data_IF_019533539055
#
_entry.id   IF_019533539055
#
_cell.length_a   1.000
_cell.length_b   1.000
_cell.length_c   1.000
_cell.angle_alpha   90.00
_cell.angle_beta   90.00
_cell.angle_gamma   90.00
#
_symmetry.space_group_name_H-M   'P 1'
#
loop_
_entity.id
_entity.type
_entity.pdbx_description
1 polymer ?
#
# COMPACT_ATOMS: atom_id res chain seq x y z
N UNK A 1 -2.30 -1.27 28.73
CA UNK A 1 -2.81 0.12 28.70
C UNK A 1 -3.11 -0.31 26.51
N UNK A 2 -3.78 0.93 25.90
CA UNK A 2 -4.13 0.81 24.50
C UNK A 2 -2.72 1.59 24.27
N UNK A 3 -1.99 1.09 23.32
CA UNK A 3 -1.42 1.37 22.29
C UNK A 3 -1.41 1.78 21.07
N UNK A 4 -0.01 2.39 19.95
CA UNK A 4 -0.32 2.37 19.14
C UNK A 4 0.76 1.33 18.39
N UNK A 5 0.50 0.82 16.98
CA UNK A 5 1.75 0.26 16.00
C UNK A 5 1.31 1.22 14.83
N UNK A 6 2.40 1.64 14.20
CA UNK A 6 2.76 1.95 12.74
C UNK A 6 2.33 0.79 11.72
N UNK A 7 1.48 0.30 11.13
CA UNK A 7 1.90 -0.90 10.35
C UNK A 7 1.45 -0.42 8.56
N UNK A 8 2.19 -0.83 8.27
CA UNK A 8 2.01 -0.92 6.64
C UNK A 8 0.98 -1.58 5.91
N UNK A 9 -0.10 -0.83 5.42
CA UNK A 9 -1.04 -1.57 4.92
C UNK A 9 -0.62 -1.89 3.62
N UNK A 10 -1.44 -2.55 2.56
CA UNK A 10 -0.65 -3.07 1.29
C UNK A 10 -1.39 -2.31 0.52
N UNK A 11 -2.52 -1.63 0.42
CA UNK A 11 -3.23 -1.06 -0.77
C UNK A 11 -2.62 0.03 -1.50
N UNK A 12 -1.59 0.78 -0.82
CA UNK A 12 -0.79 1.53 -1.31
C UNK A 12 0.56 1.93 -0.73
N UNK A 13 1.09 0.99 0.04
CA UNK A 13 2.51 1.14 0.79
C UNK A 13 1.89 2.55 1.87
N UNK A 14 0.58 2.85 1.92
CA UNK A 14 0.30 3.78 3.18
C UNK A 14 0.89 3.03 4.63
N UNK A 15 1.42 4.11 5.10
CA UNK A 15 1.42 3.41 6.98
C UNK A 15 0.72 4.28 7.57
N UNK A 16 -0.89 3.80 8.42
CA UNK A 16 -1.48 3.91 9.14
C UNK A 16 -1.63 3.62 10.16
N UNK A 17 -1.75 3.87 11.56
CA UNK A 17 -2.03 3.74 13.09
C UNK A 17 -3.06 3.36 13.55
N UNK A 18 -2.64 2.02 13.72
CA UNK A 18 -3.49 0.81 14.69
C UNK A 18 -3.28 0.92 15.79
N UNK A 19 -4.48 0.94 16.92
CA UNK A 19 -4.60 0.54 18.30
C UNK A 19 -4.50 -0.98 18.48
N UNK A 20 -3.75 -1.18 19.04
CA UNK A 20 -3.92 -2.42 20.15
C UNK A 20 -3.59 -2.45 21.66
N UNK A 21 -4.12 -3.62 21.85
CA UNK A 21 -4.09 -3.81 23.91
C UNK A 21 -3.07 -4.46 24.19
N UNK A 22 -1.90 -3.97 25.01
CA UNK A 22 -1.21 -4.35 25.43
C UNK A 22 -1.37 -5.70 26.58
N UNK A 23 -1.75 -6.77 26.54
CA UNK A 23 -1.91 -7.17 27.97
C UNK A 23 -0.23 -7.01 29.22
N UNK A 24 -0.31 -6.38 29.75
CA UNK A 24 0.21 -6.78 31.30
C UNK A 24 -0.10 -7.62 32.05
N UNK A 25 1.09 -9.24 31.63
CA UNK A 25 0.85 -9.92 32.40
C UNK A 25 1.86 -9.62 33.45
N UNK A 26 1.65 -8.84 35.02
CA UNK A 26 2.30 -8.69 35.68
C UNK A 26 2.83 -10.73 36.66
N UNK A 27 3.30 -11.56 36.63
CA UNK A 27 3.08 -12.55 37.39
C UNK A 27 5.16 -12.74 37.69
N UNK A 28 5.19 -12.46 38.97
CA UNK A 28 6.65 -13.39 39.33
C UNK A 28 7.47 -14.47 39.30
N UNK A 29 8.35 -14.69 38.88
CA UNK A 29 8.81 -15.89 39.45
C UNK A 29 9.46 -16.87 38.02
N UNK A 30 10.90 -16.92 38.28
CA UNK A 30 11.52 -18.02 37.73
C UNK A 30 11.26 -18.65 36.69
N UNK A 31 12.68 -19.19 35.89
CA UNK A 31 13.01 -19.92 34.95
C UNK A 31 12.35 -20.18 34.01
N UNK A 32 12.33 -20.21 32.43
CA UNK A 32 12.02 -20.38 31.08
C UNK A 32 10.48 -19.92 30.58
N UNK A 33 11.09 -19.10 29.53
CA UNK A 33 10.03 -18.29 28.56
C UNK A 33 9.17 -17.41 28.83
N UNK A 34 9.27 -16.01 28.35
CA UNK A 34 8.84 -14.75 28.68
C UNK A 34 7.59 -15.19 27.70
N UNK A 35 6.08 -15.57 27.76
CA UNK A 35 5.46 -15.37 27.05
C UNK A 35 4.82 -13.94 26.83
N UNK A 36 5.67 -13.72 25.39
CA UNK A 36 5.32 -12.20 24.52
C UNK A 36 4.33 -11.80 24.19
N UNK A 37 3.72 -10.60 24.34
CA UNK A 37 2.86 -10.16 23.90
C UNK A 37 2.90 -10.21 22.07
N UNK A 38 2.61 -10.77 20.92
CA UNK A 38 2.56 -11.46 20.19
C UNK A 38 3.03 -10.32 18.95
N UNK A 39 2.78 -8.75 18.74
CA UNK A 39 3.16 -7.84 18.01
C UNK A 39 4.84 -7.78 18.25
N UNK A 40 5.58 -7.85 17.10
CA UNK A 40 6.58 -8.03 16.96
C UNK A 40 7.17 -6.82 15.36
N UNK A 41 7.73 -6.06 15.68
CA UNK A 41 8.22 -5.36 14.53
C UNK A 41 8.86 -6.23 13.71
N UNK A 42 8.57 -6.05 12.22
CA UNK A 42 8.84 -6.92 11.35
C UNK A 42 7.74 -8.11 11.27
N UNK A 43 6.71 -8.34 11.76
CA UNK A 43 5.90 -9.09 11.78
C UNK A 43 4.91 -8.64 10.62
N UNK A 44 3.65 -9.88 10.50
CA UNK A 44 2.74 -9.66 10.13
C UNK A 44 1.52 -9.68 11.03
N UNK A 45 0.30 -8.82 10.59
CA UNK A 45 -0.92 -8.37 11.99
C UNK A 45 -1.97 -8.82 10.87
N UNK A 46 -3.24 -9.07 11.30
CA UNK A 46 -4.39 -9.09 10.76
C UNK A 46 -5.09 -7.69 11.17
N UNK A 47 -5.75 -6.47 10.69
CA UNK A 47 -6.05 -5.13 10.98
C UNK A 47 -7.81 -5.30 10.66
N UNK A 48 -8.47 -4.49 11.53
CA UNK A 48 -9.83 -4.15 10.61
C UNK A 48 -9.73 -2.97 9.16
N UNK A 49 -10.15 -3.24 8.42
CA UNK A 49 -10.63 -2.34 7.46
C UNK A 49 -11.99 -2.16 7.02
N UNK A 50 -12.25 -1.04 6.42
CA UNK A 50 -14.00 -0.38 6.08
C UNK A 50 -14.99 -1.55 5.92
N UNK A 51 -14.26 -2.69 4.82
CA UNK A 51 -14.85 -3.93 4.45
C UNK A 51 -14.31 -5.20 4.91
N UNK A 52 -14.06 -5.44 6.08
CA UNK A 52 -13.88 -6.46 6.87
C UNK A 52 -12.61 -6.19 7.29
N UNK A 53 -11.44 -8.02 7.26
CA UNK A 53 -10.11 -8.41 8.01
C UNK A 53 -9.23 -7.76 6.38
N UNK A 54 -8.33 -7.18 6.63
CA UNK A 54 -6.91 -6.95 6.55
C UNK A 54 -5.48 -7.46 6.49
N UNK A 55 -4.52 -7.70 6.16
CA UNK A 55 -3.33 -7.68 6.76
C UNK A 55 -2.11 -6.41 6.96
N UNK A 56 -1.54 -6.11 7.74
CA UNK A 56 -0.49 -5.09 7.54
C UNK A 56 1.34 -5.55 8.25
N UNK A 57 1.88 -5.23 7.73
CA UNK A 57 3.08 -5.09 8.06
C UNK A 57 4.12 -3.89 8.97
N UNK A 58 3.88 -4.89 10.35
CA UNK A 58 4.36 -3.87 11.23
C UNK A 58 5.66 -2.91 11.32
N UNK A 59 5.77 -1.71 10.77
CA UNK A 59 6.80 -0.96 10.72
C UNK A 59 7.21 -0.36 12.34
N UNK A 60 6.59 -0.17 13.31
CA UNK A 60 6.87 0.46 14.83
C UNK A 60 5.87 0.15 15.26
N UNK A 61 5.70 -0.34 16.81
CA UNK A 61 5.03 -0.26 17.99
C UNK A 61 5.70 0.20 19.37
N UNK A 62 4.24 0.10 20.04
CA UNK A 62 4.82 1.12 21.15
C UNK A 62 4.22 2.55 21.54
N UNK A 63 3.92 2.92 20.67
CA UNK A 63 3.51 4.62 21.04
C UNK A 63 2.22 5.05 21.34
N UNK A 64 2.25 6.05 22.49
CA UNK A 64 0.96 6.29 23.05
C UNK A 64 -0.19 7.11 22.33
N UNK A 65 -1.55 6.79 22.82
CA UNK A 65 -2.45 7.10 21.89
C UNK A 65 -2.09 9.09 22.02
N UNK A 66 -1.88 9.28 23.85
CA UNK A 66 -2.04 10.91 23.62
C UNK A 66 -1.20 11.22 23.18
N UNK A 67 -0.13 10.90 22.43
CA UNK A 67 0.66 12.00 21.70
C UNK A 67 0.56 12.04 20.04
N UNK A 68 -0.50 11.75 20.33
CA UNK A 68 -1.80 12.06 18.32
C UNK A 68 -2.46 13.25 18.76
N UNK A 69 -2.73 14.21 18.14
CA UNK A 69 -3.73 14.93 17.31
C UNK A 69 -4.36 14.10 15.75
N UNK A 70 -5.00 13.82 16.36
CA UNK A 70 -6.22 12.96 14.95
C UNK A 70 -7.38 13.73 14.64
N UNK A 71 -6.95 13.84 12.98
CA UNK A 71 -7.69 13.71 11.79
C UNK A 71 -8.38 12.46 11.12
N UNK A 72 -8.09 11.29 11.80
CA UNK A 72 -8.12 10.44 10.95
C UNK A 72 -8.80 9.17 11.58
N UNK A 73 -9.42 8.40 11.90
CA UNK A 73 -10.00 7.26 12.80
C UNK A 73 -9.38 6.45 13.25
N UNK A 74 -8.71 5.95 14.54
CA UNK A 74 -8.04 4.90 14.74
C UNK A 74 -8.27 3.73 14.30
N UNK A 75 -8.13 2.34 13.62
CA UNK A 75 -8.52 1.47 13.52
C UNK A 75 -7.32 0.14 14.36
N UNK A 76 -8.26 -0.73 14.72
CA UNK A 76 -7.61 -1.61 15.65
C UNK A 76 -6.38 -2.87 14.87
N UNK A 77 -5.82 -3.02 15.50
CA UNK A 77 -4.58 -4.50 15.22
C UNK A 77 -6.19 -5.92 16.07
N UNK A 78 -6.20 -6.73 15.27
CA UNK A 78 -7.18 -8.32 15.69
C UNK A 78 -6.39 -8.84 16.21
N UNK A 79 -5.50 -9.42 15.62
CA UNK A 79 -4.46 -10.10 16.36
C UNK A 79 -3.00 -10.66 15.52
N UNK A 80 -1.95 -11.15 15.82
CA UNK A 80 -0.72 -10.81 14.83
C UNK A 80 -0.78 -12.45 13.69
N UNK A 81 -0.49 -12.21 13.08
CA UNK A 81 -0.31 -13.29 11.69
C UNK A 81 -0.27 -14.72 12.27
N UNK A 82 -0.78 -15.72 12.18
CA UNK A 82 -0.23 -17.19 12.19
C UNK A 82 0.03 -17.63 11.34
N UNK A 83 0.60 -19.52 11.02
CA UNK A 83 1.21 -19.79 9.62
C UNK A 83 -0.04 -20.38 8.78
N UNK A 84 -1.00 -19.94 9.10
CA UNK A 84 -2.31 -20.25 7.86
C UNK A 84 -2.21 -19.40 7.26
N UNK A 85 -2.43 -18.10 7.74
CA UNK A 85 -2.76 -16.71 7.25
C UNK A 85 -1.23 -16.63 6.51
N UNK A 86 0.13 -16.18 7.00
CA UNK A 86 1.12 -16.59 6.32
C UNK A 86 1.20 -16.98 4.67
N UNK A 87 0.55 -18.51 5.15
CA UNK A 87 0.29 -19.13 3.88
C UNK A 87 -0.85 -18.70 2.73
N UNK A 88 -1.67 -18.18 3.31
CA UNK A 88 -2.98 -17.53 2.87
C UNK A 88 -2.30 -16.23 1.87
N UNK A 89 -1.06 -15.55 2.60
CA UNK A 89 -0.83 -14.21 1.96
C UNK A 89 0.18 -14.75 1.17
N UNK A 90 0.94 -15.46 0.81
CA UNK A 90 1.53 -16.16 -0.44
C UNK A 90 1.27 -16.80 -1.07
N UNK A 91 0.22 -17.46 -0.91
CA UNK A 91 -1.08 -17.99 -1.99
C UNK A 91 -2.27 -16.73 -2.63
N UNK A 92 -2.33 -15.92 -1.94
CA UNK A 92 -2.68 -14.30 -2.97
C UNK A 92 -1.66 -14.15 -3.55
N UNK A 93 -0.52 -13.80 -3.25
CA UNK A 93 0.76 -12.79 -4.14
C UNK A 93 0.84 -13.90 -5.53
N UNK A 94 0.60 -15.48 -5.34
CA UNK A 94 0.94 -16.08 -6.36
C UNK A 94 -0.23 -16.07 -7.34
N UNK A 95 -1.31 -15.92 -6.83
CA UNK A 95 -2.90 -15.78 -7.38
C UNK A 95 -2.84 -14.17 -8.19
N UNK A 96 -2.32 -12.90 -7.72
CA UNK A 96 -2.10 -11.85 -7.65
C UNK A 96 -1.44 -11.89 -8.85
N UNK A 97 -0.62 -12.30 -9.20
CA UNK A 97 0.12 -12.51 -10.58
C UNK A 97 -0.16 -13.27 -11.57
N UNK A 98 -1.18 -14.51 -11.45
CA UNK A 98 -1.45 -15.13 -12.48
C UNK A 98 -2.80 -14.28 -12.87
N UNK A 99 -4.04 -13.14 -11.95
CA UNK A 99 -4.87 -12.59 -12.46
C UNK A 99 -4.23 -11.51 -13.06
N UNK A 100 -3.15 -10.83 -12.65
CA UNK A 100 -2.26 -9.87 -13.10
C UNK A 100 -1.98 -9.91 -14.88
N UNK A 101 -1.41 -11.22 -15.02
CA UNK A 101 -0.83 -12.03 -16.63
C UNK A 101 -2.07 -12.25 -17.54
N UNK A 102 -3.48 -12.60 -16.99
CA UNK A 102 -4.75 -12.62 -17.57
C UNK A 102 -5.15 -11.43 -17.65
N UNK A 103 -5.47 -9.99 -16.70
CA UNK A 103 -5.86 -9.04 -17.04
C UNK A 103 -5.30 -8.48 -18.53
N UNK A 104 -3.56 -8.43 -18.52
CA UNK A 104 -2.62 -7.63 -19.44
C UNK A 104 -3.50 -8.19 -21.02
N UNK A 105 -3.83 -9.44 -20.74
CA UNK A 105 -4.28 -10.40 -22.30
C UNK A 105 -5.70 -9.37 -22.27
N UNK A 106 -6.23 -9.29 -21.66
CA UNK A 106 -8.21 -9.02 -21.62
C UNK A 106 -7.39 -7.35 -22.12
N UNK A 107 -6.50 -6.72 -21.90
CA UNK A 107 -6.55 -5.63 -21.93
C UNK A 107 -6.11 -5.27 -23.68
N UNK A 108 -5.48 -6.01 -24.18
CA UNK A 108 -5.16 -6.14 -25.43
C UNK A 108 -6.16 -6.48 -26.40
N UNK A 109 -6.59 -7.75 -25.78
CA UNK A 109 -7.90 -7.97 -26.78
C UNK A 109 -8.65 -6.47 -26.85
N UNK A 110 -9.35 -5.82 -25.77
CA UNK A 110 -10.09 -4.85 -25.39
C UNK A 110 -9.13 -3.78 -26.05
N UNK A 111 -8.24 -3.91 -26.66
CA UNK A 111 -7.25 -2.54 -27.68
C UNK A 111 -7.67 -1.47 -26.30
N UNK A 112 -7.55 -1.61 -25.00
CA UNK A 112 -7.45 -0.52 -23.67
C UNK A 112 -6.55 0.32 -23.52
N UNK A 113 -6.37 1.52 -24.28
CA UNK A 113 -5.16 2.95 -23.89
C UNK A 113 -5.03 3.05 -22.58
N UNK A 114 -4.29 1.36 -21.59
CA UNK A 114 -4.02 1.47 -20.08
C UNK A 114 -2.64 0.82 -20.27
N UNK A 115 -2.36 0.92 -19.12
CA UNK A 115 -0.76 0.18 -18.32
C UNK A 115 -1.53 -0.19 -17.35
N UNK A 116 -1.64 -1.54 -16.96
CA UNK A 116 -1.66 -2.17 -15.34
C UNK A 116 -0.20 -2.28 -15.12
N UNK A 117 -0.51 -1.47 -13.82
CA UNK A 117 0.57 -1.61 -13.11
C UNK A 117 0.83 -2.65 -11.78
N UNK A 118 -0.15 -2.84 -11.20
CA UNK A 118 -0.41 -3.72 -10.23
C UNK A 118 -1.91 -4.36 -9.92
N UNK A 119 -2.04 -6.09 -9.35
CA UNK A 119 -2.72 -6.58 -9.00
C UNK A 119 -2.68 -7.22 -7.50
N UNK A 120 -3.87 -6.98 -7.05
CA UNK A 120 -3.93 -7.41 -5.65
C UNK A 120 -5.39 -8.25 -5.27
N UNK A 121 -5.08 -9.16 -4.19
CA UNK A 121 -6.22 -9.72 -3.61
C UNK A 121 -6.59 -9.23 -2.31
N UNK A 122 -7.32 -9.22 -2.24
CA UNK A 122 -8.16 -8.65 -0.46
C UNK A 122 -7.59 -10.13 0.30
N UNK A 123 -7.59 -10.11 1.60
CA UNK A 123 -7.22 -11.36 2.45
C UNK A 123 -8.04 -12.53 2.05
N UNK A 124 -9.35 -11.53 2.48
CA UNK A 124 -10.12 -12.93 2.22
C UNK A 124 -10.53 -13.48 0.83
N UNK A 125 -9.65 -12.98 -0.10
CA UNK A 125 -10.25 -13.17 -1.36
C UNK A 125 -11.21 -13.12 -2.08
N UNK A 126 -12.19 -11.96 -1.59
CA UNK A 126 -13.54 -11.27 -1.84
C UNK A 126 -13.59 -10.52 -2.90
N UNK A 127 -12.37 -9.98 -3.15
CA UNK A 127 -12.26 -8.66 -3.88
C UNK A 127 -10.89 -8.60 -4.55
N UNK A 128 -10.82 -8.42 -5.74
CA UNK A 128 -9.52 -7.87 -6.62
C UNK A 128 -9.48 -7.10 -7.03
N UNK A 129 -8.25 -6.04 -6.71
CA UNK A 129 -7.58 -4.30 -6.99
C UNK A 129 -6.95 -4.71 -8.41
N UNK A 130 -7.37 -3.80 -9.15
CA UNK A 130 -6.02 -4.37 -10.00
C UNK A 130 -5.45 -2.22 -10.16
N UNK A 131 -4.92 -2.20 -10.12
CA UNK A 131 -3.86 -0.96 -10.33
C UNK A 131 -4.12 -0.23 -11.87
N UNK A 132 -4.06 0.85 -12.21
CA UNK A 132 -3.63 0.90 -13.29
C UNK A 132 -3.30 2.79 -13.22
N UNK A 133 -2.89 2.96 -14.75
CA UNK A 133 -2.34 4.41 -14.94
C UNK A 133 -3.31 4.70 -16.91
N UNK A 134 -3.45 5.54 -16.94
CA UNK A 134 -4.27 6.19 -18.33
C UNK A 134 -3.84 7.26 -18.26
N UNK A 135 -4.04 7.88 -19.32
CA UNK A 135 -4.00 9.22 -20.29
C UNK A 135 -5.19 9.81 -20.62
N UNK A 136 -6.30 9.20 -20.65
CA UNK A 136 -7.28 9.54 -21.14
C UNK A 136 -8.58 8.61 -20.45
N UNK A 137 -9.68 8.94 -20.20
CA UNK A 137 -10.89 8.55 -19.85
C UNK A 137 -11.29 6.93 -20.58
N UNK A 138 -10.85 5.97 -20.01
CA UNK A 138 -11.58 4.49 -20.48
C UNK A 138 -12.41 3.51 -20.29
N UNK A 139 -13.44 3.81 -21.07
CA UNK A 139 -14.55 2.81 -20.89
C UNK A 139 -13.76 1.37 -20.86
N UNK A 140 -14.32 0.42 -19.67
CA UNK A 140 -13.56 -0.55 -19.14
C UNK A 140 -14.85 -1.54 -18.91
N UNK A 141 -16.09 -1.52 -19.33
CA UNK A 141 -17.46 -2.08 -18.56
C UNK A 141 -16.87 -3.01 -18.90
N UNK A 142 -16.22 -3.88 -20.67
CA UNK A 142 -16.59 -5.36 -21.05
C UNK A 142 -15.32 -5.67 -20.41
N UNK A 143 -14.03 -5.22 -19.94
CA UNK A 143 -12.95 -5.87 -19.68
C UNK A 143 -13.68 -6.25 -17.57
N UNK A 144 -14.53 -5.51 -17.30
CA UNK A 144 -14.99 -5.99 -15.84
C UNK A 144 -15.40 -6.86 -15.95
N UNK A 145 -16.76 -6.95 -17.02
CA UNK A 145 -17.49 -8.37 -17.18
C UNK A 145 -16.56 -9.22 -17.74
N UNK A 146 -15.31 -9.83 -18.25
CA UNK A 146 -14.71 -10.73 -18.74
C UNK A 146 -13.89 -11.01 -17.58
N UNK A 147 -13.07 -10.25 -16.59
CA UNK A 147 -12.94 -10.60 -15.48
C UNK A 147 -13.60 -11.25 -14.03
N UNK A 148 -14.71 -10.57 -14.36
CA UNK A 148 -15.70 -11.39 -13.46
C UNK A 148 -16.05 -12.32 -13.38
N UNK A 149 -16.06 -12.81 -15.12
CA UNK A 149 -16.25 -14.12 -15.11
C UNK A 149 -14.87 -14.72 -15.29
N UNK A 150 -14.28 -14.74 -15.14
CA UNK A 150 -12.77 -15.20 -15.24
C UNK A 150 -12.95 -15.63 -13.74
N UNK A 151 -12.69 -14.89 -12.54
CA UNK A 151 -12.55 -14.24 -11.38
C UNK A 151 -13.75 -14.55 -10.58
N UNK A 152 -14.06 -14.99 -9.96
CA UNK A 152 -15.09 -15.65 -8.54
C UNK A 152 -15.09 -14.70 -7.36
N UNK A 153 -14.50 -13.52 -7.81
CA UNK A 153 -14.50 -12.56 -6.89
C UNK A 153 -14.76 -10.75 -7.38
N UNK A 154 -15.12 -9.83 -6.93
CA UNK A 154 -15.10 -8.72 -6.79
C UNK A 154 -14.06 -7.77 -7.63
N UNK A 155 -14.58 -7.49 -8.90
CA UNK A 155 -13.43 -6.73 -9.75
C UNK A 155 -13.40 -5.16 -9.02
N UNK A 156 -12.13 -4.73 -8.54
CA UNK A 156 -12.08 -2.96 -8.58
C UNK A 156 -11.11 -2.80 -9.59
N UNK A 157 -11.74 -1.45 -10.21
CA UNK A 157 -10.09 -1.03 -11.11
C UNK A 157 -9.99 0.47 -10.48
N UNK A 158 -8.45 0.49 -9.97
CA UNK A 158 -8.30 1.73 -9.29
C UNK A 158 -6.76 2.56 -10.23
N UNK A 159 -7.27 3.68 -10.50
CA UNK A 159 -6.62 4.50 -11.97
C UNK A 159 -5.47 4.93 -10.40
N UNK A 160 -4.51 5.10 -10.93
CA UNK A 160 -3.32 5.95 -9.87
C UNK A 160 -2.95 6.87 -10.92
N UNK A 161 -1.77 7.81 -10.42
CA UNK A 161 -1.29 8.71 -10.59
C UNK A 161 -0.04 8.72 -11.29
N UNK A 162 0.28 9.10 -11.61
CA UNK A 162 2.08 9.18 -12.90
C UNK A 162 2.74 9.30 -11.43
N UNK A 163 2.77 9.85 -10.87
CA UNK A 163 3.55 10.14 -9.83
C UNK A 163 3.68 8.65 -8.36
N UNK A 164 2.56 7.86 -8.30
CA UNK A 164 2.25 6.75 -7.81
C UNK A 164 2.76 5.76 -8.59
N UNK A 165 2.33 5.83 -9.71
CA UNK A 165 3.60 4.53 -11.07
C UNK A 165 4.67 4.73 -10.78
N UNK A 166 4.76 5.99 -10.89
CA UNK A 166 6.81 6.28 -10.28
C UNK A 166 7.80 5.78 -8.66
N UNK A 167 6.17 5.58 -7.57
CA UNK A 167 6.78 5.85 -6.40
C UNK A 167 6.53 3.75 -6.50
N UNK A 168 5.46 3.37 -7.05
CA UNK A 168 5.58 1.98 -7.21
C UNK A 168 6.54 1.31 -7.95
N UNK A 169 6.74 1.43 -9.00
CA UNK A 169 7.88 1.45 -10.04
C UNK A 169 9.27 1.52 -9.38
N UNK A 170 9.57 2.38 -8.64
CA UNK A 170 10.86 3.16 -7.89
C UNK A 170 11.76 3.39 -8.97
N UNK A 171 12.85 3.58 -8.59
CA UNK A 171 14.31 4.22 -9.42
C UNK A 171 14.79 5.35 -9.09
N UNK A 172 15.64 6.40 -9.49
CA UNK A 172 16.73 6.90 -8.99
C UNK A 172 16.00 7.91 -9.87
N UNK A 173 16.08 9.43 -9.53
CA UNK A 173 16.21 10.89 -9.51
C UNK A 173 17.19 11.44 -10.71
N UNK A 174 16.79 12.30 -10.76
CA UNK A 174 18.41 12.84 -11.73
C UNK A 174 19.97 13.23 -10.41
N UNK A 175 19.46 13.23 -9.13
CA UNK A 175 19.56 13.00 -8.23
C UNK A 175 21.10 12.44 -8.14
N UNK A 176 20.74 11.18 -8.85
CA UNK A 176 21.24 9.97 -8.38
C UNK A 176 21.05 9.11 -7.59
N UNK A 177 19.86 9.47 -6.52
CA UNK A 177 19.53 9.04 -5.18
C UNK A 177 18.14 8.65 -6.00
N UNK A 178 17.82 7.06 -4.93
CA UNK A 178 15.99 6.81 -4.90
C UNK A 178 15.37 8.01 -5.11
N UNK A 179 14.23 7.94 -5.61
CA UNK A 179 12.94 8.93 -5.96
C UNK A 179 12.43 9.30 -4.77
N UNK A 180 12.28 10.66 -4.37
CA UNK A 180 11.76 11.28 -3.62
C UNK A 180 10.57 10.36 -2.61
N UNK A 181 9.44 10.73 -3.93
CA UNK A 181 8.03 9.97 -3.60
C UNK A 181 8.49 8.13 -3.38
N UNK A 182 9.18 7.84 -3.45
CA UNK A 182 9.29 6.32 -3.23
C UNK A 182 10.25 6.32 -1.84
N UNK A 183 10.77 7.27 -1.43
CA UNK A 183 11.69 7.26 0.18
C UNK A 183 10.96 7.89 1.08
N UNK A 184 10.98 9.57 0.91
CA UNK A 184 10.73 10.12 2.28
C UNK A 184 9.28 11.14 1.77
N UNK A 185 9.40 11.65 0.72
CA UNK A 185 8.50 12.85 0.55
C UNK A 185 6.97 11.91 0.50
N UNK A 186 6.30 12.22 1.05
CA UNK A 186 4.63 11.41 1.31
C UNK A 186 3.77 12.37 0.86
N UNK A 187 3.95 13.72 1.13
CA UNK A 187 2.94 15.12 0.83
C UNK A 187 4.10 16.25 0.01
N UNK A 188 2.83 16.45 -1.18
CA UNK A 188 3.44 17.24 -2.31
C UNK A 188 3.01 19.02 -2.18
N UNK A 189 3.99 19.49 -1.68
CA UNK A 189 3.13 20.93 -1.83
C UNK A 189 3.73 21.20 -3.22
N UNK A 190 2.75 22.12 -4.18
CA UNK A 190 2.81 22.72 -5.25
C UNK A 190 4.32 23.96 -5.26
N UNK A 191 5.10 23.22 -5.93
CA UNK A 191 6.49 24.25 -6.77
C UNK A 191 6.41 24.89 -7.34
N UNK A 192 6.30 26.35 -7.17
CA UNK A 192 6.38 27.64 -8.52
C UNK A 192 7.53 27.79 -8.87
N UNK A 193 7.70 28.67 -10.32
CA UNK A 193 8.87 28.68 -11.14
C UNK A 193 9.35 29.37 -10.37
N UNK A 194 9.13 30.18 -10.05
CA UNK A 194 9.68 31.32 -9.02
C UNK A 194 10.92 30.48 -7.83
N UNK A 195 10.38 29.60 -7.42
CA UNK A 195 11.07 28.81 -6.42
C UNK A 195 12.26 28.25 -7.31
N UNK A 196 12.19 27.53 -8.41
CA UNK A 196 13.21 26.69 -8.88
C UNK A 196 14.09 27.81 -9.69
N UNK A 197 13.58 28.95 -9.86
CA UNK A 197 14.51 30.32 -9.80
C UNK A 197 15.53 30.92 -9.04
N UNK A 198 15.22 30.68 -7.50
CA UNK A 198 15.49 31.20 -6.91
C UNK A 198 16.81 30.31 -6.15
N UNK A 199 16.43 29.12 -6.80
CA UNK A 199 17.55 27.89 -6.63
C UNK A 199 18.57 27.73 -7.03
N UNK A 200 18.32 28.56 -8.55
CA UNK A 200 19.52 28.23 -9.74
C UNK A 200 19.16 27.17 -10.53
N UNK A 201 18.10 26.86 -10.52
CA UNK A 201 17.59 25.54 -11.36
C UNK A 201 17.73 25.97 -13.04
N UNK A 202 17.74 25.03 -13.50
CA UNK A 202 16.99 25.28 -15.43
C UNK A 202 15.55 25.42 -15.22
N UNK A 203 15.18 26.80 -16.18
CA UNK A 203 13.91 26.55 -16.05
C UNK A 203 13.10 25.67 -16.89
N UNK A 204 14.07 24.85 -17.73
CA UNK A 204 12.94 23.98 -18.42
C UNK A 204 12.52 22.66 -17.59
N UNK A 205 11.00 22.44 -17.92
CA UNK A 205 10.32 21.76 -17.31
C UNK A 205 11.16 20.04 -17.05
N UNK A 206 11.15 19.57 -18.14
CA UNK A 206 11.71 18.36 -18.00
C UNK A 206 12.87 18.09 -17.38
N UNK A 207 14.28 19.19 -16.93
CA UNK A 207 15.21 19.12 -15.89
C UNK A 207 14.79 19.38 -14.81
N UNK A 208 13.51 19.89 -14.30
CA UNK A 208 13.28 20.26 -12.94
C UNK A 208 12.13 19.93 -12.23
N UNK A 209 11.45 18.46 -13.23
CA UNK A 209 10.63 17.13 -13.07
C UNK A 209 11.27 16.31 -12.56
N UNK A 210 10.60 15.57 -11.16
CA UNK A 210 11.14 14.30 -11.32
C UNK A 210 10.61 13.03 -12.47
N UNK A 211 11.31 12.00 -12.46
CA UNK A 211 10.73 10.58 -13.02
C UNK A 211 8.89 10.58 -13.46
N UNK A 212 8.25 11.12 -12.55
CA UNK A 212 7.19 11.32 -13.01
C UNK A 212 6.60 12.37 -13.91
N UNK A 213 7.35 13.56 -14.41
CA UNK A 213 7.36 14.12 -15.00
C UNK A 213 6.57 15.51 -14.41
N UNK A 214 6.74 15.53 -13.21
CA UNK A 214 5.66 16.28 -12.23
C UNK A 214 6.60 16.82 -10.83
N UNK A 215 6.43 18.32 -10.86
CA UNK A 215 7.42 18.76 -9.74
C UNK A 215 6.52 18.82 -8.71
#
# INVERSE_FOLDING_TARGET
>A
MEKLAQVKLREAGQTLFFSYQEEEKASVVTTTEPVKTGIKIGGYCIVEADRGNDYGHIVSCGLNIADKTQEEPIRKIIRPANAFDLKQIDENKIKAKEASGSCQNKIREHKLNMKLIDCEYSFDRGKIIFYFTAESRIDFRELVKDLAKIFKARIELRQIGVRDEARLSGGCGACGRQLCCASFLKDFEPVMIKMAKEQGLPLNPPKISGLCGRL
#
